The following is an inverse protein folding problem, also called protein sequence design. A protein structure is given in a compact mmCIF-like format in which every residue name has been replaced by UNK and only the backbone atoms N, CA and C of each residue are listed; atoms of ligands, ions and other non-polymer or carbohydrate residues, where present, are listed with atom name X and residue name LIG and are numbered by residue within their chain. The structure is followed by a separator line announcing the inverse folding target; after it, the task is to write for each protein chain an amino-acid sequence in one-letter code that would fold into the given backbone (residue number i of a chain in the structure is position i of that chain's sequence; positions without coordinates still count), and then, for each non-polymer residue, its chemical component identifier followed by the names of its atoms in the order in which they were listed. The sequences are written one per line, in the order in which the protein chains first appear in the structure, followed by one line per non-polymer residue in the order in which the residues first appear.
data_IF_336150050735
#
_entry.id   IF_336150050735
#
_cell.length_a   1.000
_cell.length_b   1.000
_cell.length_c   1.000
_cell.angle_alpha   90.00
_cell.angle_beta   90.00
_cell.angle_gamma   90.00
#
_symmetry.space_group_name_H-M   'P 1'
#
loop_
_entity.id
_entity.type
_entity.pdbx_description
1 polymer ?
#
# COMPACT_ATOMS: atom_id res chain seq x y z
N UNK A 1 19.07 47.28 -37.22
CA UNK A 1 18.01 47.42 -36.74
C UNK A 1 18.24 45.83 -36.20
N UNK A 2 18.84 44.93 -34.58
CA UNK A 2 19.03 43.76 -33.95
C UNK A 2 17.45 43.21 -33.95
N UNK A 3 17.23 41.91 -34.48
CA UNK A 3 16.48 41.02 -34.15
C UNK A 3 15.94 41.20 -33.19
N UNK A 4 14.79 41.22 -32.40
CA UNK A 4 13.64 41.14 -31.42
C UNK A 4 13.99 39.53 -31.60
N UNK A 5 14.62 39.23 -30.32
CA UNK A 5 14.31 37.77 -30.12
C UNK A 5 13.05 37.29 -29.01
N UNK A 6 12.52 36.82 -29.02
CA UNK A 6 10.80 36.35 -28.69
C UNK A 6 11.56 35.69 -27.14
N UNK A 7 10.50 35.96 -26.12
CA UNK A 7 10.84 35.79 -25.23
C UNK A 7 10.50 33.79 -24.78
N UNK A 8 11.49 33.26 -24.67
CA UNK A 8 11.75 31.91 -24.11
C UNK A 8 10.92 31.40 -23.25
N UNK A 9 9.47 30.88 -23.53
CA UNK A 9 8.14 30.50 -22.99
C UNK A 9 8.82 29.71 -21.90
N UNK A 10 9.00 29.37 -21.05
CA UNK A 10 9.35 28.31 -19.81
C UNK A 10 8.43 27.45 -19.60
N UNK A 11 8.49 26.19 -20.14
CA UNK A 11 7.06 25.33 -19.74
C UNK A 11 6.77 24.90 -18.69
N UNK A 12 5.14 25.61 -18.33
CA UNK A 12 4.98 25.53 -16.61
C UNK A 12 5.32 24.09 -16.60
N UNK A 13 5.94 23.62 -15.32
CA UNK A 13 6.09 22.89 -14.47
C UNK A 13 4.71 21.88 -15.11
N UNK A 14 4.83 20.79 -15.68
CA UNK A 14 3.58 19.74 -16.06
C UNK A 14 3.58 19.27 -15.09
N UNK A 15 2.11 19.41 -14.27
CA UNK A 15 1.66 18.66 -13.00
C UNK A 15 0.42 17.85 -13.23
N UNK A 16 0.91 16.47 -13.01
CA UNK A 16 -0.10 15.49 -13.34
C UNK A 16 -1.57 15.45 -12.65
N UNK A 17 -2.34 16.04 -12.92
CA UNK A 17 -3.00 16.69 -11.85
C UNK A 17 -4.43 16.02 -12.48
N UNK A 18 -4.84 16.29 -13.81
CA UNK A 18 -6.00 15.60 -14.37
C UNK A 18 -5.71 13.85 -14.50
N UNK A 19 -4.77 13.56 -14.75
CA UNK A 19 -4.55 12.43 -15.19
C UNK A 19 -4.49 11.45 -13.82
N UNK A 20 -4.22 11.79 -12.77
CA UNK A 20 -4.29 11.58 -11.17
C UNK A 20 -5.77 11.62 -10.65
N UNK A 21 -6.31 12.67 -11.31
CA UNK A 21 -7.64 12.66 -10.75
C UNK A 21 -8.46 11.53 -11.29
N UNK A 22 -8.16 11.17 -13.22
CA UNK A 22 -8.85 10.17 -13.23
C UNK A 22 -8.80 8.99 -12.77
N UNK A 23 -7.34 8.36 -12.65
CA UNK A 23 -6.92 7.22 -11.78
C UNK A 23 -7.92 7.09 -10.55
N UNK A 24 -7.79 8.17 -9.62
CA UNK A 24 -8.37 8.27 -8.55
C UNK A 24 -10.13 7.71 -8.80
N UNK A 25 -10.97 8.03 -9.56
CA UNK A 25 -12.15 7.63 -10.18
C UNK A 25 -12.28 6.55 -10.57
N UNK A 26 -11.28 5.73 -11.50
CA UNK A 26 -11.19 4.56 -11.50
C UNK A 26 -11.17 3.50 -10.69
N UNK A 27 -10.09 4.05 -9.63
CA UNK A 27 -9.94 2.87 -8.66
C UNK A 27 -11.03 2.37 -7.41
N UNK A 28 -11.22 1.66 -7.64
CA UNK A 28 -12.36 0.66 -6.60
C UNK A 28 -11.73 -0.17 -5.35
N UNK A 29 -12.66 -0.11 -4.67
CA UNK A 29 -11.61 -0.19 -3.22
C UNK A 29 -11.41 -1.48 -3.06
N UNK A 30 -11.99 -2.55 -3.37
CA UNK A 30 -11.51 -4.06 -3.73
C UNK A 30 -10.48 -3.99 -4.57
N UNK A 31 -10.03 -2.95 -5.41
CA UNK A 31 -8.88 -2.91 -6.32
C UNK A 31 -7.58 -2.67 -5.48
N UNK A 32 -7.84 -2.27 -4.57
CA UNK A 32 -6.77 -1.31 -3.60
C UNK A 32 -6.03 -2.73 -2.96
N UNK A 33 -4.73 -2.38 -2.80
CA UNK A 33 -3.52 -3.22 -1.95
C UNK A 33 -3.78 -2.90 -0.47
N UNK A 34 -4.50 -3.58 0.56
CA UNK A 34 -4.54 -3.35 1.89
C UNK A 34 -3.42 -3.88 2.65
N UNK A 35 -2.27 -4.64 2.35
CA UNK A 35 -1.27 -5.18 3.09
C UNK A 35 -1.40 -6.74 3.52
N UNK A 36 -2.93 -7.04 3.57
CA UNK A 36 -3.50 -8.16 4.08
C UNK A 36 -4.08 -8.97 3.24
N UNK A 37 -4.42 -10.05 2.87
CA UNK A 37 -5.03 -11.03 2.03
C UNK A 37 -4.79 -10.98 0.78
N UNK A 38 -3.72 -9.85 0.49
CA UNK A 38 -3.63 -9.35 -1.23
C UNK A 38 -2.56 -9.86 -1.64
N UNK A 39 -2.20 -10.28 -3.15
CA UNK A 39 -0.75 -10.49 -3.49
C UNK A 39 -0.28 -9.28 -3.73
N UNK A 40 0.41 -8.65 -3.81
CA UNK A 40 1.24 -7.08 -3.99
C UNK A 40 1.43 -7.32 -5.73
N UNK A 41 2.05 -8.34 -6.32
CA UNK A 41 2.44 -8.46 -7.73
C UNK A 41 1.41 -8.02 -8.40
N UNK A 42 -0.13 -9.06 -8.42
CA UNK A 42 -1.05 -8.74 -8.97
C UNK A 42 -2.30 -7.59 -8.58
N UNK A 43 -1.85 -6.94 -7.16
CA UNK A 43 -2.16 -5.42 -7.07
C UNK A 43 -1.51 -4.60 -7.89
N UNK A 44 -0.07 -4.61 -8.28
CA UNK A 44 0.59 -3.66 -8.84
C UNK A 44 0.69 -3.94 -10.18
N UNK A 45 0.02 -5.01 -10.64
CA UNK A 45 -0.13 -5.25 -12.32
C UNK A 45 -1.56 -4.56 -12.71
N UNK A 46 -2.58 -4.53 -11.70
CA UNK A 46 -3.75 -3.75 -11.84
C UNK A 46 -3.52 -2.17 -11.84
N UNK A 47 -2.47 -1.83 -10.97
CA UNK A 47 -1.88 -0.54 -10.61
C UNK A 47 -1.32 -0.29 -12.25
N UNK A 48 -0.63 -0.47 -12.67
CA UNK A 48 -0.37 -0.41 -14.05
C UNK A 48 -1.33 -0.05 -15.49
N UNK A 49 -2.58 -1.25 -15.33
CA UNK A 49 -2.85 -1.03 -15.98
C UNK A 49 -4.48 0.13 -15.71
N UNK A 50 -4.06 0.45 -14.58
CA UNK A 50 -5.64 1.86 -14.58
C UNK A 50 -4.72 2.78 -14.59
N UNK A 51 -3.33 2.71 -14.30
CA UNK A 51 -2.46 3.97 -14.66
C UNK A 51 -2.51 4.21 -16.34
N UNK A 52 -2.34 3.28 -17.28
CA UNK A 52 -2.07 3.04 -18.79
C UNK A 52 -3.52 3.75 -18.90
N UNK A 53 -4.65 3.69 -18.67
CA UNK A 53 -5.97 4.32 -18.85
C UNK A 53 -6.48 5.63 -18.46
N UNK A 54 -5.79 5.57 -17.31
CA UNK A 54 -6.19 7.30 -17.15
C UNK A 54 -4.84 7.90 -17.74
N UNK A 55 -3.77 7.71 -18.61
CA UNK A 55 -2.84 8.79 -19.02
C UNK A 55 -1.59 8.55 -18.37
N UNK A 56 -1.88 7.92 -16.99
CA UNK A 56 -0.69 8.23 -16.51
C UNK A 56 0.95 8.10 -16.48
N UNK A 57 1.68 8.75 -17.11
CA UNK A 57 3.11 8.54 -17.72
C UNK A 57 4.24 7.55 -16.51
N UNK A 58 4.70 7.50 -16.89
CA UNK A 58 6.25 6.47 -16.01
C UNK A 58 6.59 7.19 -14.93
N UNK A 59 7.31 8.45 -15.19
CA UNK A 59 7.35 9.58 -14.23
C UNK A 59 6.41 10.09 -13.25
N UNK A 60 5.05 9.88 -13.86
CA UNK A 60 3.89 10.42 -12.72
C UNK A 60 3.57 9.34 -11.94
N UNK A 61 3.86 7.95 -12.36
CA UNK A 61 3.27 6.29 -11.25
C UNK A 61 3.76 6.35 -10.27
N UNK A 62 4.80 7.11 -9.60
CA UNK A 62 5.62 6.97 -8.06
C UNK A 62 4.70 8.07 -7.41
N UNK A 63 4.22 8.98 -8.08
CA UNK A 63 3.03 10.32 -7.23
C UNK A 63 2.10 9.50 -7.22
N UNK A 64 1.45 8.68 -8.32
CA UNK A 64 -0.01 8.00 -8.49
C UNK A 64 0.12 7.05 -7.43
N UNK A 65 1.39 6.24 -6.74
CA UNK A 65 1.04 5.06 -6.55
C UNK A 65 0.40 4.92 -4.99
N UNK A 66 0.13 5.40 -4.15
CA UNK A 66 -1.01 5.83 -2.98
C UNK A 66 -2.53 5.37 -3.53
N UNK A 67 -2.95 5.77 -4.54
CA UNK A 67 -3.83 5.51 -5.10
C UNK A 67 -4.55 4.14 -5.04
N UNK A 68 -3.18 3.44 -5.21
CA UNK A 68 -3.66 1.69 -5.09
C UNK A 68 -3.65 1.17 -4.28
N UNK A 69 -3.19 1.62 -2.80
CA UNK A 69 -3.02 1.61 -0.97
C UNK A 69 -4.07 2.05 -0.53
N UNK A 70 -4.57 0.61 0.29
CA UNK A 70 -5.91 1.15 1.42
C UNK A 70 -5.04 0.50 2.87
N UNK A 71 -6.05 0.74 3.34
CA UNK A 71 -5.75 0.49 5.18
C UNK A 71 -4.23 0.60 5.23
N UNK A 72 -3.91 -0.81 6.18
CA UNK A 72 -2.25 -0.65 6.61
C UNK A 72 -1.05 -0.20 5.82
N UNK A 73 -1.52 -0.67 4.60
CA UNK A 73 -0.13 -0.41 3.45
C UNK A 73 -0.57 1.25 3.49
N UNK A 74 -1.30 1.52 3.08
CA UNK A 74 -1.67 3.48 3.05
C UNK A 74 -1.09 4.36 3.89
N UNK A 75 -1.14 3.40 5.62
CA UNK A 75 -0.78 4.44 6.60
C UNK A 75 0.60 3.86 6.35
N UNK A 76 1.42 3.03 6.09
CA UNK A 76 2.88 2.59 6.51
C UNK A 76 3.37 3.89 4.88
N UNK A 77 2.42 3.89 4.08
CA UNK A 77 3.66 4.52 2.96
C UNK A 77 3.69 6.14 3.18
N UNK A 78 2.08 6.95 3.96
CA UNK A 78 2.64 8.10 4.46
C UNK A 78 3.21 8.40 5.59
N UNK A 79 3.43 7.10 6.72
CA UNK A 79 3.95 7.33 7.95
C UNK A 79 5.51 7.21 7.67
N UNK A 80 5.62 6.27 6.51
CA UNK A 80 7.67 5.79 6.53
C UNK A 80 7.77 6.11 4.47
N UNK A 81 7.15 6.44 4.13
CA UNK A 81 7.54 6.50 2.54
C UNK A 81 7.75 7.86 1.98
N UNK A 82 6.77 8.43 2.36
CA UNK A 82 6.43 9.95 1.80
C UNK A 82 7.24 10.81 1.80
N UNK A 83 7.54 10.97 2.92
CA UNK A 83 8.96 11.74 3.89
C UNK A 83 10.18 12.02 3.28
N UNK A 84 10.27 10.69 3.01
CA UNK A 84 11.98 10.37 2.55
C UNK A 84 12.74 10.74 1.08
N UNK A 85 13.51 11.27 1.42
CA UNK A 85 13.59 12.16 0.33
C UNK A 85 14.78 11.50 -0.01
N UNK A 86 15.11 10.30 -0.37
CA UNK A 86 15.88 9.23 -1.43
C UNK A 86 14.93 8.53 -2.09
N UNK A 87 13.70 7.86 -1.58
CA UNK A 87 12.87 7.59 -1.94
C UNK A 87 11.79 7.83 -3.26
N UNK A 88 12.47 8.32 -4.22
CA UNK A 88 11.53 8.94 -5.30
C UNK A 88 11.06 8.06 -6.51
N UNK A 89 11.46 7.07 -6.86
CA UNK A 89 11.03 6.14 -7.88
C UNK A 89 10.39 4.89 -7.18
N UNK A 90 9.16 4.55 -8.49
CA UNK A 90 8.40 3.86 -8.27
C UNK A 90 8.79 2.26 -7.63
N UNK A 91 10.13 1.88 -8.18
CA UNK A 91 10.74 0.27 -7.93
C UNK A 91 11.29 0.22 -6.33
N UNK A 92 11.35 1.64 -6.00
CA UNK A 92 11.82 1.64 -4.69
C UNK A 92 11.08 1.23 -3.45
N UNK A 93 9.92 2.24 -3.91
CA UNK A 93 8.31 2.69 -3.14
C UNK A 93 7.61 0.96 -2.97
N UNK A 94 7.60 0.46 -4.37
CA UNK A 94 7.14 -0.91 -4.50
C UNK A 94 8.13 -2.02 -3.55
N UNK A 95 9.03 -1.82 -3.36
CA UNK A 95 10.04 -2.74 -2.87
C UNK A 95 9.99 -2.81 -1.53
N UNK A 96 9.95 -1.21 -0.95
CA UNK A 96 9.65 -1.28 0.44
C UNK A 96 8.70 -1.53 0.79
N UNK A 97 7.23 -1.47 0.26
CA UNK A 97 5.99 -2.11 0.40
C UNK A 97 6.16 -3.50 0.92
N UNK A 98 6.55 -4.12 -0.50
CA UNK A 98 6.53 -5.34 -0.52
C UNK A 98 7.36 -5.87 0.97
N UNK A 99 8.47 -5.41 0.95
CA UNK A 99 9.77 -6.35 2.10
C UNK A 99 9.01 -6.04 3.53
N UNK A 100 7.72 -4.96 3.08
CA UNK A 100 6.74 -4.48 5.19
C UNK A 100 6.06 -5.68 4.69
N UNK A 101 5.78 -5.60 4.13
CA UNK A 101 3.84 -6.90 4.05
C UNK A 101 3.93 -8.27 3.69
N UNK A 102 5.31 -8.27 3.06
CA UNK A 102 5.09 -9.78 2.26
C UNK A 102 6.88 -10.36 2.11
N UNK A 103 7.63 -9.46 3.03
CA UNK A 103 9.35 -9.92 3.59
C UNK A 103 9.44 -11.04 4.22
N UNK A 104 10.36 -11.68 4.29
CA UNK A 104 10.89 -12.50 5.36
C UNK A 104 10.87 -12.09 7.34
N UNK A 105 11.02 -10.98 7.25
CA UNK A 105 10.91 -10.53 8.65
C UNK A 105 9.49 -10.43 9.40
N UNK A 106 9.09 -10.02 8.33
CA UNK A 106 7.20 -9.84 8.40
C UNK A 106 6.72 -11.21 9.01
N UNK A 107 6.76 -12.57 7.59
CA UNK A 107 6.47 -13.57 8.03
C UNK A 107 7.14 -14.23 8.98
N UNK A 108 8.35 -13.57 9.51
CA UNK A 108 8.70 -14.22 11.07
C UNK A 108 7.85 -13.51 12.03
N UNK A 109 7.88 -12.10 12.04
CA UNK A 109 7.10 -11.59 12.58
C UNK A 109 5.45 -12.17 13.22
N UNK A 110 4.66 -12.84 12.05
CA UNK A 110 3.50 -12.95 11.94
C UNK A 110 3.41 -14.56 12.57
N UNK A 111 4.91 -15.18 12.17
CA UNK A 111 4.62 -16.22 12.84
C UNK A 111 4.82 -16.71 14.28
N UNK A 112 5.91 -15.80 14.63
CA UNK A 112 5.75 -15.68 15.63
C UNK A 112 4.35 -15.70 16.78
N UNK A 113 3.76 -14.36 16.43
CA UNK A 113 2.34 -13.99 16.97
C UNK A 113 1.84 -15.54 16.54
N UNK A 114 1.66 -16.09 15.51
CA UNK A 114 0.96 -17.32 15.49
C UNK A 114 0.85 -18.08 16.63
N UNK A 115 2.55 -18.37 16.87
CA UNK A 115 2.77 -19.41 17.71
C UNK A 115 2.66 -18.76 19.23
N UNK A 116 2.45 -17.42 19.70
CA UNK A 116 2.26 -17.21 20.62
C UNK A 116 0.57 -16.65 21.35
N UNK A 117 -0.23 -16.49 20.44
CA UNK A 117 -1.29 -16.03 20.24
C UNK A 117 -2.49 -17.11 20.69
N UNK A 118 -3.19 -17.14 21.76
CA UNK A 118 -3.92 -17.63 22.79
C UNK A 118 -4.93 -17.21 23.22
N UNK A 119 -6.25 -17.96 23.56
CA UNK A 119 -7.75 -16.88 23.82
C UNK A 119 -7.74 -16.33 25.19
N UNK A 120 -6.58 -16.83 26.29
CA UNK A 120 -6.32 -16.53 27.61
C UNK A 120 -5.52 -14.83 27.58
N UNK A 121 -4.76 -14.88 26.45
CA UNK A 121 -4.03 -13.70 26.29
C UNK A 121 -4.71 -12.60 25.86
N UNK A 122 -5.52 -12.65 25.24
CA UNK A 122 -6.60 -12.22 24.60
C UNK A 122 -7.79 -11.76 25.07
N UNK A 123 -8.83 -12.35 25.95
CA UNK A 123 -9.15 -12.48 27.61
C UNK A 123 -8.66 -11.50 28.30
N UNK A 124 -7.25 -11.49 28.83
CA UNK A 124 -6.46 -10.93 29.67
C UNK A 124 -6.09 -9.30 29.02
N UNK A 125 -6.49 -9.17 28.09
CA UNK A 125 -6.18 -8.00 27.14
C UNK A 125 -7.16 -7.36 26.92
N UNK A 126 -8.85 -7.85 27.15
CA UNK A 126 -10.28 -7.50 26.69
C UNK A 126 -11.23 -7.68 27.92
N UNK A 127 -10.24 -7.15 29.21
CA UNK A 127 -11.50 -7.16 30.25
C UNK A 127 -12.53 -6.20 30.26
N UNK A 128 -13.53 -7.27 30.73
CA UNK A 128 -15.32 -6.15 30.52
C UNK A 128 -15.49 -6.96 29.38
N UNK A 129 -15.00 -7.79 28.40
CA UNK A 129 -15.34 -8.33 27.53
C UNK A 129 -15.98 -9.75 27.69
N UNK A 130 -17.40 -10.31 27.41
CA UNK A 130 -17.73 -11.73 27.49
C UNK A 130 -16.46 -12.55 26.85
N UNK A 131 -16.84 -13.80 27.06
CA UNK A 131 -16.22 -14.99 26.55
C UNK A 131 -16.47 -15.03 24.78
N UNK A 132 -17.76 -14.93 24.61
CA UNK A 132 -17.95 -15.16 23.08
C UNK A 132 -16.98 -13.86 22.39
N UNK A 133 -17.11 -12.53 22.73
CA UNK A 133 -16.35 -11.89 21.95
C UNK A 133 -15.01 -11.89 21.98
N UNK A 134 -14.36 -12.31 22.97
CA UNK A 134 -12.92 -12.64 23.29
C UNK A 134 -12.75 -13.97 22.46
N UNK A 135 -13.36 -14.57 22.31
CA UNK A 135 -13.15 -15.84 21.27
C UNK A 135 -13.46 -15.34 19.77
N UNK A 136 -14.72 -14.46 19.15
CA UNK A 136 -14.80 -14.08 18.20
C UNK A 136 -13.29 -12.97 17.83
N UNK A 137 -12.80 -12.21 19.01
CA UNK A 137 -11.49 -11.53 18.11
C UNK A 137 -10.41 -12.54 18.08
N UNK A 138 -10.00 -13.40 19.18
CA UNK A 138 -9.60 -14.65 18.61
C UNK A 138 -9.30 -15.35 17.06
N UNK A 139 -10.39 -15.79 17.14
CA UNK A 139 -10.88 -16.29 15.66
C UNK A 139 -10.54 -15.07 14.30
N UNK A 140 -10.63 -13.82 14.77
CA UNK A 140 -10.39 -12.68 13.73
C UNK A 140 -8.93 -12.88 13.83
N UNK A 141 -8.21 -12.63 14.55
CA UNK A 141 -6.46 -12.26 15.10
C UNK A 141 -5.83 -13.64 14.02
N UNK A 142 -6.82 -14.87 14.63
CA UNK A 142 -6.24 -16.16 13.55
C UNK A 142 -6.18 -16.04 12.13
N UNK A 143 -7.48 -15.70 11.67
CA UNK A 143 -7.47 -15.81 10.24
C UNK A 143 -6.99 -14.35 9.68
N UNK A 144 -6.14 -13.24 10.51
CA UNK A 144 -5.56 -12.52 9.86
C UNK A 144 -3.95 -13.31 9.71
N UNK A 145 -3.31 -14.10 10.59
CA UNK A 145 -2.14 -14.39 10.59
C UNK A 145 -2.05 -15.62 10.14
N UNK A 146 -2.97 -16.61 9.60
CA UNK A 146 -3.41 -17.45 9.07
C UNK A 146 -3.01 -16.72 7.57
N UNK A 147 -3.60 -15.55 6.76
CA UNK A 147 -3.24 -15.30 5.58
C UNK A 147 -1.71 -14.69 5.20
N UNK A 148 -1.39 -14.15 6.23
CA UNK A 148 0.17 -14.19 6.67
C UNK A 148 1.15 -15.02 5.95
N UNK A 149 0.43 -16.10 6.57
CA UNK A 149 1.33 -17.65 6.20
C UNK A 149 0.90 -18.81 4.92
N UNK A 150 -0.27 -18.25 4.71
CA UNK A 150 -0.42 -18.87 3.38
C UNK A 150 0.05 -18.74 2.04
N UNK A 151 1.12 -17.75 1.85
CA UNK A 151 1.34 -17.21 0.98
C UNK A 151 2.80 -18.17 0.77
N UNK A 152 2.83 -19.09 1.46
CA UNK A 152 4.10 -20.34 1.03
C UNK A 152 3.73 -21.33 0.21
N UNK A 153 2.23 -21.73 -0.07
CA UNK A 153 1.73 -22.77 -0.53
C UNK A 153 1.72 -22.38 -2.18
#
# INVERSE_FOLDING_TARGET
MSPIIPPKVTPAAQGYGRELSNLAKMYMEESKYSGENNNFDFKLTVFHNICSRADVSEEAKARAFPTMLYGLALNYYYSNIVNSTQITTLNNICHLIQAYFEGAEYKRGILARWNGITLKMVMDKNEGKSMEECLQLFIKDLRHLQHGLDMEL
#
